data_IF_339385127273
#
_entry.id   IF_339385127273
#
_cell.length_a   1.000
_cell.length_b   1.000
_cell.length_c   1.000
_cell.angle_alpha   90.00
_cell.angle_beta   90.00
_cell.angle_gamma   90.00
#
_symmetry.space_group_name_H-M   'P 1'
#
loop_
_entity.id
_entity.type
_entity.pdbx_description
1 polymer ?
#
# COMPACT_ATOMS: atom_id res chain seq x y z
N UNK A 1 -11.66 -5.06 -8.95
CA UNK A 1 -11.24 -6.58 -9.43
C UNK A 1 -10.22 -6.39 -7.79
N UNK A 2 -10.27 -7.81 -6.89
CA UNK A 2 -9.26 -7.72 -6.25
C UNK A 2 -8.41 -8.77 -6.75
N UNK A 3 -8.63 -10.17 -7.09
CA UNK A 3 -8.20 -11.95 -7.48
C UNK A 3 -9.40 -12.48 -8.49
N UNK A 4 -8.67 -13.03 -9.31
CA UNK A 4 -9.21 -14.12 -10.53
C UNK A 4 -8.27 -15.02 -10.28
N UNK A 5 -8.96 -16.40 -10.13
CA UNK A 5 -7.90 -17.79 -10.26
C UNK A 5 -8.94 -18.31 -11.23
N UNK A 6 -8.39 -18.93 -12.00
CA UNK A 6 -8.84 -19.93 -13.60
C UNK A 6 -8.33 -21.04 -13.23
N UNK A 7 -9.52 -22.73 -13.25
CA UNK A 7 -8.92 -23.65 -13.38
C UNK A 7 -9.58 -24.47 -14.25
N UNK A 8 -9.36 -25.63 -14.53
CA UNK A 8 -9.94 -26.24 -15.28
C UNK A 8 -10.96 -27.03 -14.26
N UNK A 9 -11.13 -26.70 -13.16
CA UNK A 9 -12.84 -26.89 -12.54
C UNK A 9 -13.79 -25.89 -12.12
N UNK A 10 -13.07 -24.79 -12.33
CA UNK A 10 -13.64 -23.42 -12.48
C UNK A 10 -13.02 -22.13 -12.26
N UNK A 11 -14.16 -21.47 -10.88
CA UNK A 11 -13.93 -19.92 -11.03
C UNK A 11 -13.96 -19.52 -9.91
N UNK A 12 -12.41 -19.04 -9.22
CA UNK A 12 -12.53 -18.48 -7.66
C UNK A 12 -12.14 -16.78 -8.25
N UNK A 13 -13.25 -15.78 -7.91
CA UNK A 13 -13.41 -14.60 -7.77
C UNK A 13 -13.81 -13.69 -6.55
N UNK A 14 -12.64 -12.66 -6.19
CA UNK A 14 -13.15 -11.97 -5.04
C UNK A 14 -12.83 -9.93 -5.93
N UNK A 15 -13.99 -9.40 -5.13
CA UNK A 15 -14.26 -8.08 -5.66
C UNK A 15 -14.75 -7.14 -4.14
N UNK A 16 -14.78 -5.85 -4.00
CA UNK A 16 -15.16 -5.06 -3.18
C UNK A 16 -16.34 -4.51 -3.17
N UNK A 17 -17.36 -4.97 -2.66
CA UNK A 17 -18.70 -4.31 -3.10
C UNK A 17 -18.86 -3.37 -1.44
N UNK A 18 -19.21 -2.00 -1.46
CA UNK A 18 -19.72 -0.89 -0.45
C UNK A 18 -18.70 -1.69 0.59
N UNK A 19 -17.31 -1.33 0.37
CA UNK A 19 -16.79 -1.85 1.31
C UNK A 19 -16.30 -3.02 2.00
N UNK A 20 -17.32 -4.33 1.34
CA UNK A 20 -17.18 -5.53 2.02
C UNK A 20 -16.46 -6.36 0.95
N UNK A 21 -16.25 -7.19 0.96
CA UNK A 21 -15.11 -7.98 0.17
C UNK A 21 -15.71 -9.05 -0.11
N UNK A 22 -15.96 -9.42 -1.35
CA UNK A 22 -16.92 -10.95 -1.59
C UNK A 22 -15.94 -11.62 -2.54
N UNK A 23 -16.40 -12.90 -2.14
CA UNK A 23 -15.56 -13.98 -2.39
C UNK A 23 -16.55 -14.79 -3.11
N UNK A 24 -16.29 -14.89 -4.21
CA UNK A 24 -16.89 -16.06 -5.52
C UNK A 24 -16.25 -17.09 -5.58
N UNK A 25 -17.22 -18.44 -5.69
CA UNK A 25 -16.82 -19.50 -6.26
C UNK A 25 -17.64 -20.39 -6.80
N UNK A 26 -17.18 -20.83 -8.65
CA UNK A 26 -17.83 -21.01 -9.45
C UNK A 26 -17.53 -22.20 -9.63
N UNK A 27 -17.81 -23.44 -9.31
CA UNK A 27 -17.59 -24.74 -10.04
C UNK A 27 -18.42 -25.37 -11.32
N UNK A 28 -17.83 -25.87 -12.52
CA UNK A 28 -18.15 -26.28 -13.59
C UNK A 28 -19.54 -27.63 -12.94
N UNK A 29 -19.39 -28.06 -12.08
CA UNK A 29 -20.03 -29.35 -11.75
C UNK A 29 -21.09 -29.27 -10.84
N UNK A 30 -21.34 -28.26 -10.00
CA UNK A 30 -22.23 -27.21 -9.34
C UNK A 30 -22.94 -26.01 -10.39
N UNK A 31 -22.83 -26.49 -11.51
CA UNK A 31 -23.69 -25.57 -12.49
C UNK A 31 -24.36 -26.88 -13.84
N UNK A 32 -24.35 -27.64 -13.41
CA UNK A 32 -24.83 -29.00 -14.21
C UNK A 32 -26.32 -29.14 -14.20
N UNK A 33 -26.94 -29.33 -15.01
CA UNK A 33 -28.62 -29.11 -14.64
C UNK A 33 -29.49 -28.84 -15.75
N UNK A 34 -30.61 -27.89 -15.61
CA UNK A 34 -31.35 -27.60 -16.71
C UNK A 34 -31.41 -26.27 -16.90
N UNK A 35 -31.68 -25.79 -18.02
CA UNK A 35 -31.19 -24.32 -18.65
C UNK A 35 -30.23 -24.21 -19.22
N UNK A 36 -29.11 -22.87 -19.66
CA UNK A 36 -28.44 -22.37 -20.43
C UNK A 36 -26.80 -21.63 -19.49
N UNK A 37 -27.00 -21.98 -18.19
CA UNK A 37 -26.09 -21.34 -17.15
C UNK A 37 -24.99 -22.32 -17.56
N UNK A 38 -24.65 -23.57 -17.63
CA UNK A 38 -22.99 -24.23 -17.56
C UNK A 38 -22.74 -23.74 -19.28
N UNK A 39 -23.61 -23.10 -19.73
CA UNK A 39 -23.22 -22.99 -21.20
C UNK A 39 -22.77 -21.52 -20.63
N UNK A 40 -23.02 -20.48 -20.58
CA UNK A 40 -23.37 -19.19 -20.41
C UNK A 40 -21.82 -18.93 -19.67
N UNK A 41 -21.88 -20.15 -18.25
CA UNK A 41 -20.25 -19.61 -17.51
C UNK A 41 -19.47 -20.67 -18.31
N UNK A 42 -19.52 -21.25 -19.22
CA UNK A 42 -18.23 -21.67 -20.05
C UNK A 42 -17.84 -20.72 -20.87
N UNK A 43 -18.70 -19.95 -21.84
CA UNK A 43 -18.79 -18.60 -22.57
C UNK A 43 -17.66 -17.91 -22.08
N UNK A 44 -18.02 -17.21 -20.85
CA UNK A 44 -17.61 -16.47 -19.73
C UNK A 44 -15.77 -16.72 -19.49
N UNK A 45 -16.18 -17.92 -19.28
CA UNK A 45 -14.26 -18.58 -19.28
C UNK A 45 -13.20 -18.72 -19.70
N UNK A 46 -14.29 -18.78 -20.72
CA UNK A 46 -12.87 -19.25 -22.16
C UNK A 46 -12.32 -18.09 -22.21
N UNK A 47 -13.06 -16.62 -22.28
CA UNK A 47 -12.59 -15.50 -22.77
C UNK A 47 -12.55 -14.25 -21.14
N UNK A 48 -12.29 -14.73 -20.10
CA UNK A 48 -12.32 -13.94 -18.87
C UNK A 48 -10.75 -12.72 -19.27
N UNK A 49 -10.11 -13.12 -19.95
CA UNK A 49 -8.79 -12.03 -19.99
C UNK A 49 -9.46 -10.93 -20.89
N UNK A 50 -10.64 -11.01 -21.59
CA UNK A 50 -11.21 -9.49 -22.02
C UNK A 50 -11.92 -8.85 -21.78
N UNK A 51 -12.00 -7.33 -21.40
CA UNK A 51 -12.17 -6.74 -20.41
C UNK A 51 -14.18 -6.91 -20.96
N UNK A 52 -14.73 -6.70 -22.02
CA UNK A 52 -15.63 -6.58 -21.99
C UNK A 52 -16.22 -7.76 -21.48
N UNK A 53 -15.82 -9.11 -21.79
CA UNK A 53 -16.25 -10.23 -21.24
C UNK A 53 -16.35 -10.41 -19.46
N UNK A 54 -15.08 -10.16 -18.93
CA UNK A 54 -15.27 -9.93 -17.68
C UNK A 54 -15.89 -9.14 -16.97
N UNK A 55 -16.37 -7.85 -17.48
CA UNK A 55 -17.43 -6.98 -16.86
C UNK A 55 -18.37 -7.44 -16.79
N UNK A 56 -19.14 -8.34 -18.41
CA UNK A 56 -20.16 -9.02 -18.57
C UNK A 56 -20.46 -10.26 -17.48
N UNK A 57 -19.34 -11.15 -16.74
CA UNK A 57 -19.20 -12.28 -16.30
C UNK A 57 -19.71 -11.34 -14.56
N UNK A 58 -18.98 -10.05 -14.40
CA UNK A 58 -18.97 -9.42 -13.21
C UNK A 58 -20.39 -9.12 -12.83
N UNK A 59 -21.22 -9.11 -14.08
CA UNK A 59 -22.94 -8.16 -13.78
C UNK A 59 -23.64 -9.56 -13.61
N UNK A 60 -23.09 -10.38 -13.72
CA UNK A 60 -23.90 -11.61 -14.50
C UNK A 60 -23.49 -12.79 -12.72
N UNK A 61 -22.66 -12.42 -12.20
CA UNK A 61 -22.50 -12.89 -10.61
C UNK A 61 -22.92 -12.30 -9.51
N UNK A 62 -22.88 -10.53 -9.81
CA UNK A 62 -23.69 -9.73 -9.01
C UNK A 62 -25.27 -9.58 -8.90
N UNK A 63 -25.93 -9.91 -10.17
CA UNK A 63 -27.13 -9.87 -10.58
C UNK A 63 -28.30 -10.47 -9.02
N UNK A 64 -27.43 -12.14 -9.11
CA UNK A 64 -28.24 -12.82 -7.98
C UNK A 64 -27.99 -12.40 -6.96
N UNK A 65 -26.95 -12.15 -6.36
CA UNK A 65 -26.23 -11.50 -4.85
C UNK A 65 -26.57 -10.07 -4.70
N UNK A 66 -27.62 -9.32 -5.43
CA UNK A 66 -27.89 -8.06 -5.26
C UNK A 66 -28.47 -7.99 -3.77
N UNK A 67 -30.04 -8.81 -3.80
CA UNK A 67 -30.52 -8.43 -2.93
C UNK A 67 -29.85 -8.57 -1.60
N UNK A 68 -29.31 -9.68 -1.34
CA UNK A 68 -28.03 -9.66 -0.24
C UNK A 68 -27.26 -8.96 0.30
N UNK A 69 -26.44 -8.29 -0.70
CA UNK A 69 -25.43 -7.06 -0.53
C UNK A 69 -26.12 -5.81 -0.11
N UNK A 70 -27.37 -5.45 -0.87
CA UNK A 70 -28.00 -4.16 -0.80
C UNK A 70 -28.28 -4.33 0.87
N UNK A 71 -28.87 -5.30 1.72
CA UNK A 71 -29.12 -5.61 3.04
C UNK A 71 -28.10 -5.80 3.89
N UNK A 72 -27.22 -6.67 3.43
CA UNK A 72 -25.65 -6.80 4.48
C UNK A 72 -24.40 -5.85 4.49
N UNK A 73 -24.59 -5.26 3.02
CA UNK A 73 -23.07 -4.44 2.44
C UNK A 73 -24.08 -3.49 1.79
N UNK A 74 -24.66 -2.22 2.59
CA UNK A 74 -25.03 -0.82 2.23
C UNK A 74 -24.45 -0.30 1.49
N UNK A 75 -24.50 0.78 0.79
CA UNK A 75 -23.97 2.30 0.61
C UNK A 75 -23.45 2.42 1.62
N UNK A 76 -22.06 2.54 1.77
CA UNK A 76 -21.79 3.60 3.20
C UNK A 76 -22.13 5.36 2.66
N UNK A 77 -22.32 5.78 3.78
CA UNK A 77 -22.82 7.30 4.04
C UNK A 77 -21.04 7.63 3.44
N UNK A 78 -21.32 8.73 2.74
CA UNK A 78 -19.64 9.82 2.23
C UNK A 78 -18.83 10.42 3.20
N UNK A 79 -19.86 10.84 4.38
CA UNK A 79 -18.97 11.20 5.40
C UNK A 79 -18.97 10.20 6.48
N UNK A 80 -19.38 9.17 6.67
CA UNK A 80 -18.66 8.51 7.86
C UNK A 80 -16.63 7.99 7.62
N UNK A 81 -16.28 8.47 8.74
CA UNK A 81 -14.62 7.73 8.95
C UNK A 81 -14.82 6.50 8.71
N UNK A 82 -13.99 6.12 7.89
CA UNK A 82 -13.64 4.53 7.75
C UNK A 82 -12.02 4.66 7.92
N UNK A 83 -12.10 4.18 8.99
CA UNK A 83 -10.59 3.31 10.02
C UNK A 83 -9.96 2.35 8.50
N UNK A 84 -8.70 2.59 8.90
CA UNK A 84 -7.87 1.91 8.12
C UNK A 84 -7.77 0.48 8.70
N UNK A 85 -8.56 0.30 9.71
CA UNK A 85 -9.01 -1.18 9.95
C UNK A 85 -10.02 -2.08 9.27
N UNK A 86 -11.42 -0.55 9.12
CA UNK A 86 -12.33 -1.76 8.39
C UNK A 86 -11.54 -1.57 6.78
N UNK A 87 -10.68 -1.00 6.30
CA UNK A 87 -10.28 -1.09 5.14
C UNK A 87 -9.57 -2.21 4.71
N UNK A 88 -8.69 -3.01 5.78
CA UNK A 88 -7.54 -3.95 5.66
C UNK A 88 -8.03 -5.21 6.43
N UNK A 89 -9.81 -5.03 7.07
CA UNK A 89 -10.30 -6.34 7.44
C UNK A 89 -11.50 -5.89 7.00
N UNK A 90 -11.94 -5.87 6.26
CA UNK A 90 -13.44 -5.63 5.72
C UNK A 90 -14.11 -6.75 5.65
N UNK A 91 -15.51 -6.29 6.58
CA UNK A 91 -16.71 -7.21 5.90
C UNK A 91 -16.30 -8.40 5.19
N UNK A 92 -16.33 -9.68 5.80
CA UNK A 92 -16.17 -10.80 4.46
C UNK A 92 -17.35 -11.31 4.18
N UNK A 93 -17.65 -11.54 2.74
CA UNK A 93 -19.09 -12.58 2.51
C UNK A 93 -18.51 -14.18 1.81
N UNK A 94 -18.53 -15.09 1.80
CA UNK A 94 -18.30 -16.21 0.74
C UNK A 94 -19.44 -16.57 0.25
N UNK A 95 -19.50 -17.08 -1.16
CA UNK A 95 -20.48 -17.71 -1.62
C UNK A 95 -19.61 -18.70 -2.72
N UNK A 96 -20.69 -19.92 -2.88
CA UNK A 96 -20.92 -20.92 -3.98
C UNK A 96 -21.89 -20.34 -4.73
N UNK A 97 -21.97 -20.63 -6.38
CA UNK A 97 -23.26 -20.32 -7.03
C UNK A 97 -23.21 -22.34 -7.45
N UNK A 98 -24.63 -22.42 -7.62
CA UNK A 98 -25.51 -23.21 -8.10
C UNK A 98 -26.32 -23.44 -9.04
N UNK A 99 -26.67 -24.36 -10.10
CA UNK A 99 -28.05 -24.20 -11.01
C UNK A 99 -29.37 -24.91 -10.20
N UNK A 100 -30.06 -23.92 -9.79
CA UNK A 100 -31.17 -24.50 -9.33
C UNK A 100 -32.03 -24.50 -10.35
N UNK A 101 -33.17 -25.43 -10.76
CA UNK A 101 -33.74 -25.37 -12.10
C UNK A 101 -33.46 -24.18 -13.21
N UNK A 102 -32.70 -23.50 -13.54
CA UNK A 102 -32.11 -23.29 -14.94
C UNK A 102 -31.95 -21.47 -14.22
N UNK A 103 -31.60 -21.29 -12.66
CA UNK A 103 -31.19 -20.12 -12.90
C UNK A 103 -30.10 -20.25 -11.53
N UNK A 104 -29.10 -19.36 -11.60
CA UNK A 104 -28.05 -19.54 -10.91
C UNK A 104 -28.27 -18.60 -9.22
N UNK A 105 -28.04 -19.49 -8.30
CA UNK A 105 -28.33 -19.62 -6.98
C UNK A 105 -27.05 -19.30 -5.96
N UNK A 106 -27.00 -18.34 -5.37
CA UNK A 106 -26.05 -18.18 -4.36
C UNK A 106 -26.28 -18.93 -3.01
N UNK A 107 -25.23 -19.56 -2.44
CA UNK A 107 -25.24 -20.32 -1.66
C UNK A 107 -24.05 -19.45 -0.86
N UNK A 108 -24.02 -18.86 0.19
CA UNK A 108 -23.36 -18.12 1.41
C UNK A 108 -22.79 -19.45 2.49
N UNK A 109 -21.58 -18.70 1.97
CA UNK A 109 -20.19 -20.05 2.93
C UNK A 109 -19.74 -19.58 3.92
N UNK A 110 -19.28 -20.14 5.38
CA UNK A 110 -18.48 -19.53 6.25
C UNK A 110 -16.73 -19.18 5.75
N UNK A 111 -17.12 -18.07 5.72
CA UNK A 111 -15.34 -17.24 5.28
C UNK A 111 -14.25 -18.20 6.34
N UNK A 112 -13.50 -18.55 5.70
CA UNK A 112 -12.12 -18.78 6.34
C UNK A 112 -11.02 -17.94 5.60
N UNK A 113 -10.56 -17.52 6.39
CA UNK A 113 -9.35 -16.33 5.98
C UNK A 113 -7.71 -17.33 6.00
N UNK A 114 -7.73 -19.04 6.41
CA UNK A 114 -6.89 -19.79 5.59
C UNK A 114 -7.14 -20.17 4.57
N UNK A 115 -8.21 -20.57 4.17
CA UNK A 115 -8.26 -20.75 2.91
C UNK A 115 -8.51 -20.33 1.26
N UNK A 116 -9.06 -18.52 1.74
CA UNK A 116 -9.04 -17.47 0.89
C UNK A 116 -7.94 -16.58 0.83
N UNK A 117 -6.86 -16.93 1.44
CA UNK A 117 -5.80 -15.86 1.46
C UNK A 117 -6.06 -14.63 2.37
N UNK A 118 -5.10 -14.33 2.83
CA UNK A 118 -5.35 -12.91 3.70
C UNK A 118 -3.53 -12.06 3.51
N UNK A 119 -3.80 -10.95 2.00
CA UNK A 119 -2.94 -9.98 1.55
C UNK A 119 -2.40 -8.77 2.23
N UNK A 120 -3.42 -9.09 3.66
CA UNK A 120 -3.05 -7.65 4.53
C UNK A 120 -1.66 -7.57 4.98
N UNK A 121 -1.54 -6.22 5.48
CA UNK A 121 -0.16 -5.98 5.75
C UNK A 121 0.25 -6.18 7.44
N UNK A 122 0.67 -7.96 7.26
CA UNK A 122 1.24 -8.33 8.68
C UNK A 122 2.72 -8.58 8.79
N UNK A 123 3.22 -7.69 9.56
CA UNK A 123 4.79 -7.99 9.94
C UNK A 123 4.51 -8.20 11.85
N UNK A 124 5.32 -9.47 11.80
CA UNK A 124 5.44 -9.69 13.23
C UNK A 124 6.14 -8.96 13.95
N UNK A 125 6.35 -7.93 15.31
CA UNK A 125 6.97 -7.78 16.51
C UNK A 125 7.69 -8.48 17.39
N UNK A 126 8.70 -8.89 17.77
CA UNK A 126 9.27 -9.98 18.57
C UNK A 126 10.21 -9.71 19.37
N UNK A 127 10.25 -9.96 20.38
CA UNK A 127 10.78 -9.64 21.54
C UNK A 127 12.39 -10.64 21.72
N UNK A 128 12.38 -11.37 21.07
CA UNK A 128 13.93 -11.99 21.36
C UNK A 128 14.48 -12.55 19.51
N UNK A 129 15.35 -12.85 19.43
CA UNK A 129 15.96 -13.20 17.87
C UNK A 129 15.63 -14.87 17.86
N UNK A 130 15.15 -15.14 16.77
CA UNK A 130 14.62 -16.76 17.09
C UNK A 130 16.03 -17.71 16.56
N UNK A 131 17.06 -17.22 16.73
CA UNK A 131 18.15 -17.78 16.33
C UNK A 131 19.63 -16.89 16.55
N UNK A 132 20.59 -17.51 16.61
CA UNK A 132 22.13 -17.22 17.62
C UNK A 132 22.14 -15.75 16.73
N UNK A 133 23.11 -14.81 17.47
CA UNK A 133 23.17 -14.22 17.04
C UNK A 133 24.58 -14.01 16.06
N UNK A 134 24.90 -13.39 14.64
CA UNK A 134 25.78 -13.56 13.86
C UNK A 134 25.37 -12.56 12.43
N UNK A 135 24.72 -11.21 12.85
CA UNK A 135 24.51 -10.19 12.25
C UNK A 135 23.69 -9.72 12.73
N UNK A 136 24.15 -7.66 12.87
CA UNK A 136 23.50 -6.76 13.23
C UNK A 136 22.02 -6.31 12.02
N UNK A 137 21.30 -7.68 12.04
CA UNK A 137 19.88 -7.15 10.93
C UNK A 137 18.89 -6.65 12.30
N UNK A 138 18.18 -5.87 11.99
CA UNK A 138 16.80 -5.80 12.58
C UNK A 138 15.97 -6.64 12.38
N UNK A 139 16.02 -7.56 11.28
CA UNK A 139 15.09 -8.35 11.35
C UNK A 139 15.57 -10.20 11.43
N UNK A 140 14.71 -10.35 11.29
CA UNK A 140 14.85 -12.25 11.54
C UNK A 140 15.00 -12.75 10.13
N UNK A 141 14.62 -13.78 9.51
CA UNK A 141 15.08 -14.28 8.28
C UNK A 141 13.76 -14.61 7.94
N UNK A 142 12.64 -14.41 8.68
CA UNK A 142 11.11 -14.52 8.58
C UNK A 142 10.24 -13.25 7.80
N UNK A 143 11.34 -12.11 8.10
CA UNK A 143 10.33 -10.73 7.67
C UNK A 143 10.14 -10.58 8.96
N UNK A 144 10.25 -10.92 10.27
CA UNK A 144 9.64 -10.29 11.72
C UNK A 144 10.77 -9.18 12.18
N UNK A 145 9.97 -8.24 12.74
CA UNK A 145 10.90 -7.04 13.51
C UNK A 145 11.32 -7.46 14.52
N UNK A 146 12.07 -6.94 15.37
CA UNK A 146 12.52 -7.22 16.77
C UNK A 146 12.16 -5.55 17.66
N UNK A 147 11.52 -5.85 18.96
CA UNK A 147 10.77 -4.96 19.52
C UNK A 147 12.04 -3.65 19.34
N UNK A 148 12.98 -4.44 19.93
CA UNK A 148 14.30 -3.38 20.42
C UNK A 148 14.77 -2.32 19.45
N UNK A 149 14.24 -3.30 17.75
CA UNK A 149 15.05 -1.91 16.61
C UNK A 149 13.96 -1.12 15.94
N UNK A 150 12.31 -0.95 16.75
CA UNK A 150 11.83 0.11 16.82
C UNK A 150 12.14 0.84 17.18
N UNK A 151 11.98 2.33 16.36
CA UNK A 151 12.41 3.66 16.68
C UNK A 151 11.43 4.17 17.77
N UNK A 152 11.55 5.18 18.67
CA UNK A 152 10.86 5.85 20.15
C UNK A 152 9.72 6.62 19.56
N UNK A 153 8.89 5.72 18.72
CA UNK A 153 7.26 6.20 18.17
C UNK A 153 5.90 5.64 18.53
N UNK A 154 5.18 6.08 19.13
CA UNK A 154 4.22 5.39 19.69
C UNK A 154 3.39 4.22 18.73
N UNK A 155 2.91 2.98 18.87
CA UNK A 155 1.79 2.09 18.33
C UNK A 155 0.52 2.92 18.45
N UNK A 156 -0.08 2.81 17.43
CA UNK A 156 -1.07 3.81 17.19
C UNK A 156 -2.37 2.04 16.39
N UNK A 157 -3.33 1.91 17.06
CA UNK A 157 -4.04 0.80 16.58
C UNK A 157 -4.91 1.59 15.23
N UNK A 158 -5.12 0.07 14.19
CA UNK A 158 -5.60 0.63 13.01
C UNK A 158 -7.26 1.20 13.13
N UNK A 159 -7.62 0.74 13.72
CA UNK A 159 -8.83 1.35 14.22
C UNK A 159 -9.01 3.08 14.64
N UNK A 160 -7.70 3.23 14.85
CA UNK A 160 -8.04 4.99 15.57
C UNK A 160 -7.19 5.75 14.43
N UNK A 161 -7.13 5.39 13.22
CA UNK A 161 -6.67 5.74 12.20
C UNK A 161 -7.81 6.09 11.06
N UNK A 162 -7.65 7.38 10.40
CA UNK A 162 -9.06 7.62 9.75
C UNK A 162 -8.29 7.82 8.52
N UNK A 163 -9.18 7.33 7.16
CA UNK A 163 -8.59 7.49 5.74
C UNK A 163 -9.59 9.43 5.64
N UNK A 164 -8.62 9.94 4.91
CA UNK A 164 -9.29 11.12 5.13
C UNK A 164 -9.01 11.93 2.91
N UNK A 165 -8.96 10.68 2.65
CA UNK A 165 -9.09 11.16 1.05
C UNK A 165 -10.48 10.99 0.88
N UNK A 166 -10.76 12.33 0.00
CA UNK A 166 -12.28 11.92 -0.73
C UNK A 166 -12.36 11.31 -1.24
N UNK A 167 -13.63 10.19 -1.24
CA UNK A 167 -13.73 8.97 -1.92
C UNK A 167 -14.62 9.51 -3.08
N UNK A 168 -14.10 9.61 -3.84
CA UNK A 168 -14.72 9.27 -5.42
C UNK A 168 -15.09 7.63 -5.49
N UNK A 169 -16.41 7.35 -6.29
CA UNK A 169 -17.02 6.01 -6.32
C UNK A 169 -15.51 4.97 -6.75
N UNK A 170 -14.75 5.44 -7.76
CA UNK A 170 -13.52 4.53 -8.21
C UNK A 170 -12.41 4.48 -7.46
N UNK A 171 -12.33 5.12 -6.27
CA UNK A 171 -11.13 5.31 -5.71
C UNK A 171 -11.20 3.96 -3.93
N UNK A 172 -12.26 3.78 -4.19
CA UNK A 172 -12.31 2.84 -2.99
C UNK A 172 -11.37 1.81 -2.29
N UNK A 173 -11.20 0.95 -3.66
CA UNK A 173 -9.87 -0.09 -3.69
C UNK A 173 -8.80 0.68 -3.33
N UNK A 174 -8.43 1.71 -3.47
CA UNK A 174 -7.12 2.23 -3.71
C UNK A 174 -6.76 1.94 -1.76
N UNK A 175 -5.19 1.85 -1.46
CA UNK A 175 -4.79 1.96 -0.17
C UNK A 175 -4.64 3.15 -0.08
N UNK A 176 -5.38 3.44 1.29
CA UNK A 176 -5.48 5.04 2.30
C UNK A 176 -4.12 5.54 1.96
N UNK A 177 -3.71 6.39 1.77
CA UNK A 177 -2.41 7.35 1.97
C UNK A 177 -2.86 8.68 2.60
N UNK A 178 -3.64 9.26 2.69
CA UNK A 178 -4.19 10.25 3.39
C UNK A 178 -4.76 9.85 4.59
N UNK A 179 -4.52 10.61 5.61
CA UNK A 179 -5.42 9.65 6.87
C UNK A 179 -5.18 10.79 8.39
N UNK A 180 -6.01 10.32 8.80
CA UNK A 180 -5.87 12.02 10.03
C UNK A 180 -6.38 10.34 11.21
N UNK A 181 -5.72 11.05 12.34
CA UNK A 181 -5.69 10.09 14.06
C UNK A 181 -6.67 10.70 14.30
N UNK A 182 -7.48 10.01 14.87
CA UNK A 182 -9.12 10.14 15.75
C UNK A 182 -8.65 10.97 17.03
N UNK A 183 -7.48 11.35 17.43
CA UNK A 183 -7.12 12.08 18.80
C UNK A 183 -7.20 13.36 18.00
N UNK A 184 -6.71 13.47 16.53
CA UNK A 184 -5.86 14.85 16.27
C UNK A 184 -7.21 15.26 15.03
N UNK A 185 -7.81 15.39 14.98
CA UNK A 185 -8.54 15.41 13.23
C UNK A 185 -8.34 16.19 12.38
N UNK A 186 -7.71 17.49 12.89
CA UNK A 186 -7.03 18.35 11.83
C UNK A 186 -5.82 18.06 11.57
N UNK A 187 -5.14 17.26 11.59
CA UNK A 187 -3.75 16.99 11.39
C UNK A 187 -3.71 15.97 10.49
N UNK A 188 -3.54 16.12 9.08
CA UNK A 188 -3.17 15.26 8.32
C UNK A 188 -2.11 14.52 8.24
N UNK A 189 -2.09 13.12 8.17
CA UNK A 189 -0.77 12.11 8.16
C UNK A 189 -0.36 11.51 6.51
N UNK A 190 0.34 10.34 6.65
CA UNK A 190 0.55 9.73 5.52
C UNK A 190 0.44 8.87 5.71
N UNK A 191 -0.27 7.39 5.48
CA UNK A 191 0.20 6.23 5.52
C UNK A 191 0.80 5.13 4.30
N UNK A 192 1.79 4.49 4.53
CA UNK A 192 2.37 3.54 4.12
C UNK A 192 2.35 2.24 4.73
N UNK A 193 1.43 1.34 3.61
CA UNK A 193 1.28 0.33 4.61
C UNK A 193 2.62 -0.50 4.16
N UNK A 194 2.84 -1.64 4.99
CA UNK A 194 3.72 -2.59 4.91
C UNK A 194 3.69 -3.75 4.45
N UNK A 195 3.86 -3.53 3.10
CA UNK A 195 3.54 -4.48 1.90
C UNK A 195 4.67 -5.60 2.05
N UNK A 196 4.42 -6.84 1.43
CA UNK A 196 5.75 -7.98 1.16
C UNK A 196 6.83 -7.85 0.61
N UNK A 197 7.39 -6.13 0.13
CA UNK A 197 8.64 -5.98 -0.14
C UNK A 197 9.50 -5.39 0.71
N UNK A 198 9.05 -5.34 2.22
CA UNK A 198 9.97 -5.30 3.23
C UNK A 198 10.50 -3.80 3.28
N UNK A 199 10.52 -2.95 2.16
CA UNK A 199 10.91 -1.77 2.29
C UNK A 199 10.32 -0.96 3.05
N UNK A 200 8.99 -0.59 3.82
CA UNK A 200 8.65 -0.09 4.60
C UNK A 200 9.49 -0.45 6.15
N UNK A 201 10.49 -1.66 6.25
CA UNK A 201 11.28 -1.56 7.58
C UNK A 201 12.27 -0.99 7.66
N UNK A 202 13.01 -1.76 6.06
CA UNK A 202 14.25 -0.41 5.88
C UNK A 202 13.77 1.52 5.91
N UNK A 203 12.57 1.73 5.51
CA UNK A 203 12.32 3.19 5.51
C UNK A 203 12.17 2.89 7.61
N UNK A 204 11.46 2.39 8.22
CA UNK A 204 11.18 2.72 9.58
C UNK A 204 12.38 2.66 10.16
N UNK A 205 13.53 1.93 9.68
CA UNK A 205 14.85 1.95 10.43
C UNK A 205 15.35 3.20 10.51
N UNK A 206 15.49 3.62 8.71
CA UNK A 206 16.02 4.82 8.77
C UNK A 206 15.61 6.05 9.29
N UNK A 207 14.52 6.23 9.21
CA UNK A 207 13.39 7.22 9.45
C UNK A 207 13.64 7.86 10.82
N UNK A 208 13.37 6.07 11.46
CA UNK A 208 13.98 6.26 13.24
C UNK A 208 15.57 6.84 13.35
N UNK A 209 16.74 6.27 13.08
CA UNK A 209 18.30 6.89 13.15
C UNK A 209 17.83 8.63 12.54
N UNK A 210 16.95 8.93 11.52
CA UNK A 210 17.75 10.18 11.51
C UNK A 210 16.84 10.92 12.48
N UNK A 211 15.80 10.67 12.76
CA UNK A 211 15.03 11.19 14.03
C UNK A 211 16.08 11.33 15.04
N UNK A 212 16.34 9.96 15.66
CA UNK A 212 17.54 10.07 16.55
C UNK A 212 19.11 10.79 16.65
N UNK A 213 19.06 10.95 15.30
CA UNK A 213 20.49 11.83 14.97
C UNK A 213 20.31 13.07 15.32
N UNK A 214 18.85 14.08 15.66
CA UNK A 214 18.51 15.26 15.73
C UNK A 214 19.50 16.44 14.39
N UNK A 215 19.88 15.83 13.83
CA UNK A 215 20.16 16.71 12.42
C UNK A 215 19.81 16.88 11.78
N UNK A 216 18.45 16.95 11.49
CA UNK A 216 17.19 16.99 10.15
C UNK A 216 16.14 17.95 10.23
N UNK A 217 15.63 18.74 9.50
CA UNK A 217 14.86 19.70 9.75
C UNK A 217 15.04 20.76 8.62
N UNK A 218 14.35 21.68 8.77
CA UNK A 218 15.50 22.86 7.57
C UNK A 218 16.23 23.21 8.30
N UNK A 219 17.56 23.55 7.55
CA UNK A 219 16.63 23.18 5.64
C UNK A 219 17.04 21.87 5.23
N UNK A 220 17.47 21.22 5.92
CA UNK A 220 17.51 19.38 5.28
C UNK A 220 16.27 18.16 5.96
N UNK A 221 15.46 18.86 4.94
CA UNK A 221 14.33 18.18 5.25
C UNK A 221 13.98 16.87 4.66
N UNK A 222 13.70 15.61 5.38
CA UNK A 222 13.36 14.41 5.25
C UNK A 222 11.78 14.13 5.53
N UNK A 223 11.30 13.20 5.04
CA UNK A 223 10.09 12.42 5.56
C UNK A 223 9.90 12.14 7.12
N UNK A 224 8.93 12.34 7.97
CA UNK A 224 9.12 12.35 9.61
C UNK A 224 8.02 11.00 10.05
N UNK A 225 8.88 10.07 10.26
CA UNK A 225 7.52 8.85 11.00
C UNK A 225 6.86 9.66 12.68
N UNK A 226 5.75 9.53 12.47
CA UNK A 226 4.79 10.03 13.42
C UNK A 226 4.41 8.55 14.47
N UNK A 227 4.33 7.84 13.60
CA UNK A 227 3.94 6.50 14.42
C UNK A 227 3.98 5.41 13.51
N UNK A 228 3.63 4.43 14.64
CA UNK A 228 3.49 2.76 13.54
C UNK A 228 2.00 2.51 14.29
N UNK A 229 1.14 2.05 12.72
CA UNK A 229 -0.04 1.38 12.87
C UNK A 229 -0.04 0.24 12.88
N UNK A 230 -0.50 -0.40 13.85
CA UNK A 230 -0.72 -1.87 14.05
C UNK A 230 -1.94 -2.39 14.14
N UNK A 231 -2.16 -4.05 14.14
CA UNK A 231 -3.45 -4.36 14.24
C UNK A 231 -4.21 -4.67 15.68
N UNK A 232 -5.71 -4.00 15.49
CA UNK A 232 -6.68 -4.29 17.01
C UNK A 232 -6.28 -5.31 17.48
N UNK A 233 -6.73 -6.94 16.39
CA UNK A 233 -6.14 -8.34 17.24
C UNK A 233 -5.04 -8.44 17.41
N UNK A 234 -4.07 -7.67 17.14
CA UNK A 234 -3.03 -8.02 17.61
C UNK A 234 -2.10 -6.77 17.62
N UNK A 235 -2.00 -5.68 18.55
CA UNK A 235 -0.53 -4.90 18.97
C UNK A 235 0.89 -5.54 18.41
N UNK A 236 1.23 -6.48 18.20
CA UNK A 236 2.49 -7.26 17.91
C UNK A 236 2.73 -7.19 16.97
N UNK A 237 1.89 -7.06 15.87
CA UNK A 237 1.59 -7.54 14.02
C UNK A 237 1.67 -6.10 13.44
N UNK A 238 2.33 -5.29 12.82
CA UNK A 238 2.84 -3.96 12.22
C UNK A 238 1.85 -4.21 11.06
N UNK A 239 1.33 -2.52 10.51
CA UNK A 239 0.19 -3.05 9.96
C UNK A 239 1.29 -1.86 8.45
N UNK A 240 1.83 -0.47 8.96
CA UNK A 240 2.71 0.57 8.39
C UNK A 240 2.86 1.26 8.78
N UNK A 241 3.66 2.53 8.64
CA UNK A 241 3.79 3.22 9.04
C UNK A 241 3.11 4.80 9.09
N UNK A 242 3.12 5.69 9.83
CA UNK A 242 2.10 6.77 9.68
C UNK A 242 3.56 8.24 9.80
N UNK A 243 3.12 8.90 8.79
CA UNK A 243 4.29 9.70 8.42
C UNK A 243 3.22 11.10 8.76
N UNK A 244 4.23 12.24 8.71
CA UNK A 244 3.85 13.57 8.31
C UNK A 244 3.12 13.35 7.08
N UNK A 245 2.12 14.42 6.79
CA UNK A 245 1.78 14.55 5.48
C UNK A 245 2.50 15.76 4.88
N UNK A 246 2.70 15.72 3.92
CA UNK A 246 3.63 16.67 2.99
C UNK A 246 2.39 17.33 1.82
N UNK A 247 2.12 18.28 2.31
CA UNK A 247 1.43 19.48 1.24
C UNK A 247 2.13 19.90 0.15
N UNK A 248 2.15 19.16 -1.15
CA UNK A 248 3.00 19.20 -2.25
C UNK A 248 2.71 18.60 -3.50
N UNK A 249 3.96 18.83 -3.98
CA UNK A 249 3.77 17.47 -5.30
C UNK A 249 5.09 17.31 -5.56
N UNK A 250 5.51 15.88 -6.13
CA UNK A 250 6.61 15.56 -6.43
C UNK A 250 7.67 16.59 -7.43
N UNK A 251 8.70 16.47 -7.36
CA UNK A 251 9.80 17.27 -8.13
C UNK A 251 9.77 17.13 -9.57
N UNK A 252 9.40 15.59 -9.85
CA UNK A 252 9.10 15.50 -11.40
C UNK A 252 8.21 16.11 -12.09
N UNK A 253 6.66 16.38 -11.37
CA UNK A 253 5.86 16.92 -11.45
C UNK A 253 5.69 18.09 -11.91
N UNK A 254 6.76 19.13 -10.47
CA UNK A 254 6.54 20.83 -10.45
C UNK A 254 8.07 20.90 -10.92
N UNK A 255 8.70 20.23 -11.89
CA UNK A 255 9.43 20.75 -13.24
C UNK A 255 9.67 20.83 -13.82
N UNK A 256 8.67 20.58 -14.51
CA UNK A 256 7.77 20.56 -16.05
C UNK A 256 8.06 22.27 -16.65
N UNK A 257 7.48 22.91 -15.59
CA UNK A 257 7.20 24.33 -16.09
C UNK A 257 7.75 24.97 -15.26
N UNK A 258 8.97 24.75 -13.97
CA UNK A 258 9.53 25.51 -13.39
C UNK A 258 10.74 26.32 -13.89
N UNK A 259 11.04 27.83 -13.57
CA UNK A 259 11.70 28.63 -13.66
C UNK A 259 13.41 27.70 -13.44
N UNK A 260 14.37 28.17 -14.26
CA UNK A 260 15.71 27.34 -14.08
C UNK A 260 16.56 27.84 -12.56
N UNK A 261 16.10 28.89 -12.10
CA UNK A 261 16.53 29.15 -10.79
C UNK A 261 15.62 28.59 -10.17
N UNK A 262 14.48 27.96 -9.62
CA UNK A 262 13.33 27.45 -8.84
C UNK A 262 14.48 25.67 -8.85
N UNK A 263 14.48 25.29 -10.28
CA UNK A 263 15.10 23.47 -10.62
C UNK A 263 16.66 23.91 -9.77
N UNK A 264 17.64 24.89 -9.89
CA UNK A 264 18.87 25.11 -9.11
C UNK A 264 18.43 25.27 -7.56
N UNK A 265 17.73 25.79 -7.44
CA UNK A 265 17.54 25.72 -5.76
C UNK A 265 16.87 24.35 -5.31
N UNK A 266 16.25 24.22 -6.23
CA UNK A 266 15.56 22.54 -5.31
C UNK A 266 16.79 21.56 -5.73
N UNK A 267 17.63 21.50 -6.99
CA UNK A 267 18.60 20.34 -6.87
C UNK A 267 19.71 20.80 -5.69
N UNK A 268 19.79 21.96 -5.66
CA UNK A 268 20.64 22.43 -4.36
C UNK A 268 21.15 21.90 -2.87
N UNK A 269 19.10 21.84 -2.92
CA UNK A 269 18.63 21.16 -1.61
C UNK A 269 18.90 19.85 -1.42
N UNK A 270 18.32 19.69 -2.23
CA UNK A 270 18.54 18.21 -2.42
C UNK A 270 20.49 17.31 -1.97
N UNK A 271 20.95 17.83 -3.29
CA UNK A 271 22.54 17.49 -2.74
C UNK A 271 22.71 18.20 -1.16
N UNK A 272 22.36 19.28 -0.63
CA UNK A 272 22.89 19.13 0.85
C UNK A 272 22.20 18.38 1.57
N UNK A 273 20.93 18.41 1.30
CA UNK A 273 19.95 16.67 2.54
C UNK A 273 20.68 15.45 2.08
N UNK A 274 21.27 15.55 0.84
CA UNK A 274 21.79 13.47 0.50
C UNK A 274 23.43 14.00 1.41
N UNK A 275 24.30 14.99 1.17
CA UNK A 275 25.42 14.77 2.11
C UNK A 275 25.22 14.91 3.50
N UNK A 276 24.62 15.51 3.98
CA UNK A 276 24.33 15.50 5.28
C UNK A 276 23.41 13.78 5.69
N UNK A 277 23.09 13.21 5.18
CA UNK A 277 22.62 11.85 5.15
C UNK A 277 23.69 10.79 5.34
N UNK A 278 24.55 11.37 4.19
CA UNK A 278 26.14 10.80 4.43
C UNK A 278 26.78 10.87 5.29
N UNK A 279 27.09 12.12 5.32
CA UNK A 279 28.02 12.33 6.89
C UNK A 279 27.14 11.67 8.49
N UNK A 280 26.37 11.22 8.37
CA UNK A 280 25.70 10.24 9.55
C UNK A 280 25.67 9.31 9.12
N UNK A 281 25.80 8.03 8.00
CA UNK A 281 26.27 6.92 7.75
C UNK A 281 24.63 6.75 6.84
N UNK A 282 23.51 7.43 6.32
CA UNK A 282 22.66 7.01 5.87
C UNK A 282 22.75 7.25 4.31
N UNK A 283 22.35 5.86 3.85
CA UNK A 283 22.47 5.85 2.34
C UNK A 283 20.96 6.22 2.03
N UNK A 284 20.11 6.79 0.87
CA UNK A 284 18.85 7.16 0.40
C UNK A 284 18.25 6.29 -0.11
N UNK A 285 19.08 5.41 -1.50
CA UNK A 285 18.96 4.28 -1.95
C UNK A 285 18.33 4.23 -3.21
N UNK A 286 16.89 5.41 -3.28
CA UNK A 286 16.36 5.27 -4.60
C UNK A 286 16.18 7.17 -5.00
N UNK A 287 17.81 7.42 -5.42
CA UNK A 287 17.69 9.03 -5.88
C UNK A 287 16.83 9.21 -7.47
N UNK A 288 15.74 9.84 -7.15
CA UNK A 288 14.89 10.16 -8.66
C UNK A 288 14.05 11.38 -7.69
N UNK A 289 13.54 11.61 -9.24
CA UNK A 289 12.42 13.27 -8.98
C UNK A 289 11.01 13.15 -8.38
N UNK A 290 10.96 11.61 -8.26
CA UNK A 290 9.78 11.02 -7.85
C UNK A 290 9.95 10.75 -6.32
N UNK A 291 10.48 10.90 -5.73
CA UNK A 291 10.90 10.81 -4.43
C UNK A 291 11.19 12.39 -3.51
N UNK A 292 11.15 13.00 -4.27
CA UNK A 292 11.57 14.40 -3.62
C UNK A 292 10.12 14.92 -3.94
N UNK A 293 9.73 15.65 -2.62
CA UNK A 293 8.96 16.22 -2.59
C UNK A 293 8.42 17.75 -2.50
N UNK A 294 8.04 18.57 -3.40
CA UNK A 294 8.52 20.19 -3.00
C UNK A 294 7.39 20.44 -2.37
N UNK A 295 7.51 21.02 -1.13
CA UNK A 295 6.51 21.72 -0.05
C UNK A 295 5.46 23.00 -0.45
N UNK A 296 4.72 23.00 0.36
CA UNK A 296 4.14 24.58 -0.01
C UNK A 296 5.14 25.47 0.70
N UNK A 297 6.31 25.35 0.98
CA UNK A 297 7.38 26.82 1.04
C UNK A 297 8.23 26.73 -0.31
N UNK A 298 8.37 25.90 -0.94
CA UNK A 298 9.22 25.82 -2.49
C UNK A 298 10.28 25.04 -1.99
N UNK A 299 10.33 24.10 -0.61
CA UNK A 299 11.35 23.88 -0.54
C UNK A 299 11.50 21.70 -0.83
N UNK A 300 12.59 21.17 -0.72
CA UNK A 300 12.46 20.07 -0.49
C UNK A 300 12.39 19.32 0.03
N UNK A 301 11.75 18.05 0.44
CA UNK A 301 12.02 17.18 1.24
C UNK A 301 11.96 16.11 0.91
N UNK A 302 13.09 15.42 1.05
CA UNK A 302 13.08 13.84 0.85
C UNK A 302 12.43 12.42 1.39
N UNK A 303 11.85 12.04 0.49
CA UNK A 303 10.94 10.77 0.70
C UNK A 303 10.98 9.37 0.20
N UNK A 304 10.76 8.29 0.98
CA UNK A 304 10.67 6.71 0.22
C UNK A 304 12.27 6.35 0.73
N UNK A 305 12.26 6.07 1.71
CA UNK A 305 13.49 5.50 2.89
C UNK A 305 13.52 3.75 2.29
N UNK A 306 12.45 3.34 1.95
CA UNK A 306 12.40 2.00 1.45
C UNK A 306 13.42 1.44 0.74
N UNK A 307 13.75 2.34 0.23
CA UNK A 307 15.01 1.77 -1.15
C UNK A 307 14.39 1.59 -2.63
N UNK A 308 14.76 0.77 -3.14
CA UNK A 308 14.10 0.82 -4.45
C UNK A 308 15.66 0.40 -5.17
N UNK A 309 15.01 -0.07 -6.91
CA UNK A 309 15.64 0.31 -7.94
C UNK A 309 15.42 0.77 -9.07
N UNK A 310 15.71 1.90 -10.08
CA UNK A 310 15.12 2.89 -10.94
C UNK A 310 16.41 2.48 -11.50
N UNK A 311 16.32 1.83 -13.19
CA UNK A 311 17.76 1.35 -13.55
C UNK A 311 18.29 2.89 -14.27
N UNK A 312 17.24 3.54 -14.75
CA UNK A 312 17.28 4.85 -15.51
C UNK A 312 18.60 5.82 -14.68
N UNK A 313 18.30 5.61 -13.33
CA UNK A 313 19.09 6.54 -12.28
C UNK A 313 20.39 6.14 -11.29
N UNK A 314 20.25 5.15 -11.60
CA UNK A 314 20.95 3.59 -10.46
C UNK A 314 21.61 2.53 -11.20
N UNK A 315 22.90 2.44 -11.40
CA UNK A 315 23.22 1.28 -12.06
C UNK A 315 22.83 0.05 -10.60
N UNK A 316 22.92 -1.34 -11.43
CA UNK A 316 22.33 -2.41 -10.38
C UNK A 316 23.84 -2.41 -9.29
N UNK A 317 24.92 -2.50 -9.44
CA UNK A 317 25.96 -2.76 -8.58
C UNK A 317 25.95 -2.13 -7.66
N UNK A 318 25.47 -0.51 -7.94
CA UNK A 318 25.84 0.66 -7.11
C UNK A 318 24.44 0.81 -6.23
N UNK A 319 23.31 0.07 -6.11
CA UNK A 319 22.06 0.13 -5.08
C UNK A 319 22.72 0.01 -3.60
N UNK A 320 21.77 0.76 -3.27
CA UNK A 320 21.55 1.09 -1.74
C UNK A 320 23.06 1.49 -1.32
N UNK A 321 23.84 2.03 -2.18
CA UNK A 321 25.27 2.59 -1.96
C UNK A 321 25.28 4.55 -2.09
N UNK A 322 26.08 5.14 -0.92
CA UNK A 322 26.84 6.02 -1.12
C UNK A 322 27.14 6.83 -2.48
N UNK A 323 27.72 6.02 -3.29
CA UNK A 323 27.99 6.33 -4.78
C UNK A 323 26.72 5.87 -5.58
N UNK A 324 26.08 5.11 -5.64
CA UNK A 324 25.00 4.90 -6.58
C UNK A 324 24.13 6.27 -6.06
N UNK A 325 23.75 6.68 -4.73
CA UNK A 325 23.04 7.65 -4.56
C UNK A 325 23.50 9.39 -5.24
N UNK A 326 24.73 9.29 -5.55
CA UNK A 326 25.72 10.50 -5.64
C UNK A 326 25.27 10.53 -7.92
N UNK A 327 25.77 9.19 -8.18
CA UNK A 327 24.95 9.36 -9.62
C UNK A 327 23.58 9.27 -9.76
N UNK A 328 22.73 8.59 -9.29
CA UNK A 328 21.23 9.38 -9.23
C UNK A 328 21.13 10.88 -9.01
N UNK A 329 21.92 11.48 -8.08
CA UNK A 329 21.51 13.26 -8.09
C UNK A 329 22.01 13.33 -9.60
N UNK A 330 23.94 13.15 -10.08
CA UNK A 330 23.53 13.31 -11.31
C UNK A 330 22.71 13.01 -12.21
N UNK A 331 22.12 12.20 -12.23
CA UNK A 331 21.31 11.69 -13.65
C UNK A 331 20.27 12.79 -12.92
N UNK A 332 19.39 13.11 -12.14
CA UNK A 332 18.55 14.07 -11.73
C UNK A 332 18.83 15.54 -11.89
N UNK A 333 20.05 15.98 -11.99
CA UNK A 333 20.42 17.05 -12.33
C UNK A 333 20.42 17.07 -14.24
N UNK A 334 21.07 16.05 -14.45
CA UNK A 334 20.85 15.78 -16.25
C UNK A 334 19.23 16.01 -16.82
N UNK A 335 18.50 15.25 -16.34
CA UNK A 335 16.94 14.82 -16.42
C UNK A 335 16.11 16.54 -16.09
N UNK A 336 16.80 17.70 -15.36
CA UNK A 336 16.29 18.85 -15.02
C UNK A 336 17.02 19.99 -16.33
N UNK A 337 18.27 19.32 -16.61
CA UNK A 337 18.83 20.63 -17.24
C UNK A 337 19.51 21.62 -16.34
N UNK A 338 19.77 21.30 -15.23
CA UNK A 338 20.82 21.93 -14.50
C UNK A 338 22.24 21.45 -14.16
N UNK A 339 22.75 21.94 -14.86
CA UNK A 339 24.86 21.69 -14.77
C UNK A 339 25.72 22.23 -13.22
#
# INVERSE_FOLDING_TARGET
MLELSQSDLGVEYAFIYNCARVYVTIVCQDLEGEGSISEEFNNFRNDLDNPDTLFQFEEWILDPLQPFLDEEAPTPSCHEPMPLLQYFSPRTFAFKFVNKKGQLDPIQLNYDPTINGDSSPRTQIVNVPTSSPRHRDSHTKDGAVLRSALPPVPLILASEVIRADNLGDEEISDIPKKVKQSSQPDRLLFFKAGLRDHGHLREMELLGQIAHSGKFGSPWKTSRLVGLVVWDDDPNCLMGLLMEYIDGRTLRDRSRDAPEALKKKWIGQVEATLRRLHEVGIVWGDVKPDNVMIDASEDTVLVDFGGGYTPEYIPHELQQTAQGDLIGLDHMKAAMGVW
#
